data_IF_026429614328
#
_entry.id   IF_026429614328
#
_cell.length_a   1.000
_cell.length_b   1.000
_cell.length_c   1.000
_cell.angle_alpha   90.00
_cell.angle_beta   90.00
_cell.angle_gamma   90.00
#
_symmetry.space_group_name_H-M   'P 1'
#
loop_
_entity.id
_entity.type
_entity.pdbx_description
1 polymer ?
#
# COMPACT_ATOMS: atom_id res chain seq x y z
N UNK A 1 23.49 -7.77 1.13
CA UNK A 1 24.45 -8.60 0.00
C UNK A 1 23.86 -9.67 -0.80
N UNK A 2 24.67 -9.98 -1.61
CA UNK A 2 24.24 -11.25 -2.26
C UNK A 2 23.97 -12.69 -1.36
N UNK A 3 24.88 -12.82 -0.45
CA UNK A 3 24.57 -13.73 0.56
C UNK A 3 23.49 -13.81 1.02
N UNK A 4 22.89 -12.88 1.45
CA UNK A 4 21.25 -12.78 1.89
C UNK A 4 20.39 -13.16 1.09
N UNK A 5 20.50 -12.59 -0.14
CA UNK A 5 20.03 -12.84 -1.25
C UNK A 5 19.84 -14.54 -1.60
N UNK A 6 21.12 -14.96 -1.64
CA UNK A 6 21.11 -16.61 -1.63
C UNK A 6 20.56 -17.47 -0.39
N UNK A 7 20.57 -17.03 0.36
CA UNK A 7 20.57 -17.58 2.11
C UNK A 7 19.24 -18.08 1.55
N UNK A 8 18.18 -16.35 1.24
CA UNK A 8 16.67 -16.18 1.34
C UNK A 8 16.47 -17.26 0.22
N UNK A 9 16.94 -17.57 -0.83
CA UNK A 9 16.49 -18.46 -1.95
C UNK A 9 16.77 -19.63 -1.34
N UNK A 10 17.53 -19.96 -0.49
CA UNK A 10 17.63 -21.98 0.01
C UNK A 10 16.60 -22.04 1.14
N UNK A 11 16.74 -21.10 2.37
CA UNK A 11 15.55 -21.05 3.14
C UNK A 11 13.53 -20.98 2.73
N UNK A 12 13.55 -20.20 1.21
CA UNK A 12 12.21 -20.77 0.59
C UNK A 12 12.01 -22.30 -0.11
N UNK A 13 12.74 -22.25 -1.04
CA UNK A 13 13.18 -23.73 -1.22
C UNK A 13 12.95 -24.96 -0.52
N UNK A 14 13.53 -24.61 0.75
CA UNK A 14 13.37 -25.56 2.46
C UNK A 14 11.81 -25.54 2.64
N UNK A 15 11.03 -24.55 2.59
CA UNK A 15 9.19 -23.95 2.75
C UNK A 15 9.38 -23.44 3.65
N UNK A 16 10.14 -22.59 4.09
CA UNK A 16 10.01 -21.58 4.86
C UNK A 16 8.87 -20.40 4.22
N UNK A 17 8.41 -20.03 5.10
CA UNK A 17 6.73 -18.95 4.83
C UNK A 17 7.43 -17.59 4.53
N UNK A 18 7.12 -17.25 3.04
CA UNK A 18 7.89 -15.97 2.44
C UNK A 18 6.84 -15.10 2.27
N UNK A 19 7.23 -13.94 3.24
CA UNK A 19 6.07 -13.24 3.32
C UNK A 19 6.95 -11.72 2.46
N UNK A 20 6.47 -10.51 2.12
CA UNK A 20 6.40 -9.07 1.80
C UNK A 20 5.77 -8.66 2.12
N UNK A 21 6.21 -7.19 2.39
CA UNK A 21 5.42 -5.88 2.91
C UNK A 21 4.81 -5.21 1.58
N UNK A 22 5.62 -5.16 0.44
CA UNK A 22 4.93 -4.48 -0.62
C UNK A 22 5.67 -5.09 -2.20
N UNK A 23 4.45 -4.90 -2.97
CA UNK A 23 5.46 -5.56 -4.51
C UNK A 23 5.85 -4.66 -5.57
N UNK A 24 5.82 -3.32 -5.04
CA UNK A 24 6.70 -2.18 -5.49
C UNK A 24 7.82 -2.57 -6.32
N UNK A 25 8.49 -2.19 -7.56
CA UNK A 25 9.47 -2.48 -8.00
C UNK A 25 10.38 -1.43 -8.06
N UNK A 26 9.80 -0.42 -8.13
CA UNK A 26 10.86 1.09 -7.91
C UNK A 26 10.30 1.76 -6.58
N UNK A 27 11.56 2.45 -5.75
CA UNK A 27 10.92 3.90 -5.35
C UNK A 27 11.42 4.60 -5.99
N UNK A 28 10.58 5.82 -6.12
CA UNK A 28 10.90 6.92 -7.13
C UNK A 28 11.74 7.90 -6.12
N UNK A 29 12.98 8.34 -6.50
CA UNK A 29 14.09 9.32 -5.92
C UNK A 29 13.89 10.67 -6.37
N UNK A 30 14.11 11.81 -5.80
CA UNK A 30 14.56 12.83 -6.42
C UNK A 30 15.22 12.99 -7.61
N UNK A 31 15.47 13.72 -8.81
CA UNK A 31 16.04 13.62 -10.38
C UNK A 31 15.53 13.45 -10.56
N UNK A 32 14.38 12.30 -10.82
CA UNK A 32 14.06 11.06 -11.55
C UNK A 32 14.52 9.83 -11.73
N UNK A 33 15.09 9.91 -10.79
CA UNK A 33 15.59 8.45 -10.41
C UNK A 33 15.12 7.66 -9.53
N UNK A 34 15.18 6.45 -10.26
CA UNK A 34 14.74 5.38 -9.33
C UNK A 34 15.71 4.39 -8.47
N UNK A 35 15.34 3.84 -7.29
CA UNK A 35 15.71 2.29 -6.67
C UNK A 35 14.95 1.57 -6.62
N UNK A 36 15.96 0.14 -6.82
CA UNK A 36 14.95 -0.97 -6.88
C UNK A 36 14.48 -1.33 -5.78
N UNK A 37 13.12 -1.85 -5.50
CA UNK A 37 12.74 -2.25 -4.25
C UNK A 37 12.04 -3.23 -4.31
N UNK A 38 11.31 -3.31 -3.06
CA UNK A 38 10.86 -5.28 -3.02
C UNK A 38 10.65 -5.90 -4.18
N UNK A 39 9.68 -5.20 -4.63
CA UNK A 39 9.06 -5.86 -6.21
C UNK A 39 10.09 -6.67 -6.95
N UNK A 40 11.69 -5.59 -7.07
CA UNK A 40 12.69 -6.05 -8.06
C UNK A 40 13.11 -7.25 -7.18
N UNK A 41 13.22 -7.50 -5.46
CA UNK A 41 13.71 -8.22 -5.25
C UNK A 41 13.10 -9.97 -5.05
N UNK A 42 11.54 -9.80 -4.93
CA UNK A 42 10.52 -10.49 -5.19
C UNK A 42 11.26 -11.14 -6.88
N UNK A 43 10.77 -10.69 -7.53
CA UNK A 43 11.25 -10.74 -8.82
C UNK A 43 12.65 -11.87 -9.00
N UNK A 44 13.65 -11.22 -8.25
CA UNK A 44 15.24 -11.96 -8.44
C UNK A 44 14.71 -13.40 -7.46
N UNK A 45 14.15 -13.45 -6.78
CA UNK A 45 13.79 -14.69 -5.66
C UNK A 45 12.90 -15.60 -6.67
N UNK A 46 11.58 -15.34 -6.98
CA UNK A 46 10.99 -16.04 -8.12
C UNK A 46 11.38 -16.76 -8.84
N UNK A 47 12.31 -15.58 -9.79
CA UNK A 47 12.85 -16.18 -11.20
C UNK A 47 13.87 -17.66 -10.36
N UNK A 48 14.41 -17.11 -9.41
CA UNK A 48 15.40 -18.41 -8.79
C UNK A 48 14.92 -19.48 -7.92
N UNK A 49 13.59 -19.70 -7.86
CA UNK A 49 13.25 -20.17 -6.88
C UNK A 49 11.57 -20.95 -7.37
N UNK A 50 11.29 -20.18 -8.15
CA UNK A 50 9.16 -20.24 -8.58
C UNK A 50 8.82 -20.09 -7.57
N UNK A 51 8.79 -19.63 -6.90
CA UNK A 51 8.06 -18.63 -5.18
C UNK A 51 7.44 -17.86 -5.37
N UNK A 52 6.68 -17.65 -5.09
CA UNK A 52 6.09 -15.78 -4.83
C UNK A 52 5.94 -15.87 -3.69
N UNK A 53 5.65 -14.65 -2.49
CA UNK A 53 5.64 -14.39 -1.77
C UNK A 53 4.17 -13.97 -1.26
N UNK A 54 3.62 -13.87 -0.17
CA UNK A 54 2.29 -13.81 0.42
C UNK A 54 2.60 -12.16 0.53
N UNK A 55 2.02 -10.97 -0.13
CA UNK A 55 2.09 -9.62 0.13
C UNK A 55 1.11 -9.17 1.65
N UNK A 56 1.64 -8.67 2.53
CA UNK A 56 0.74 -8.52 3.47
C UNK A 56 0.69 -6.83 3.38
N UNK A 57 1.26 -5.80 2.37
CA UNK A 57 1.30 -4.51 2.57
C UNK A 57 -0.19 -3.78 1.40
N UNK A 58 -0.26 -2.64 1.37
CA UNK A 58 -1.11 -2.51 0.91
C UNK A 58 -1.19 -3.14 -1.11
N UNK A 59 -2.27 -3.15 -1.39
CA UNK A 59 -3.86 -3.07 -1.19
C UNK A 59 -4.54 -4.16 -0.52
N UNK A 60 -3.73 -5.07 0.55
CA UNK A 60 -3.86 -6.10 1.07
C UNK A 60 -4.12 -5.83 2.47
N UNK A 61 -5.58 -6.25 2.98
CA UNK A 61 -6.41 -6.16 4.12
C UNK A 61 -5.52 -6.60 4.91
N UNK A 62 -4.61 -7.11 5.05
CA UNK A 62 -3.67 -7.80 6.36
C UNK A 62 -3.26 -6.70 7.13
N UNK A 63 -2.59 -5.44 6.35
CA UNK A 63 -2.35 -4.15 7.56
C UNK A 63 -3.69 -3.78 8.00
N UNK A 64 -4.73 -3.25 7.45
CA UNK A 64 -5.44 -2.75 7.79
C UNK A 64 -6.01 -3.12 9.16
N UNK A 65 -6.13 -5.04 9.09
CA UNK A 65 -7.04 -5.78 10.23
C UNK A 65 -5.35 -5.71 11.30
N UNK A 66 -4.34 -5.65 11.50
CA UNK A 66 -3.66 -5.14 12.20
C UNK A 66 -3.43 -3.69 12.69
N UNK A 67 -3.86 -2.87 12.07
CA UNK A 67 -3.69 -1.57 12.61
C UNK A 67 -5.53 -1.37 13.73
N UNK A 68 -6.76 -2.51 13.00
CA UNK A 68 -8.20 -2.28 13.69
C UNK A 68 -7.72 -3.41 14.86
N UNK A 69 -7.10 -3.80 15.13
CA UNK A 69 -6.65 -4.34 16.56
C UNK A 69 -6.34 -3.39 17.39
N UNK A 70 -5.69 -2.65 17.55
CA UNK A 70 -5.24 -1.29 17.98
C UNK A 70 -6.34 -0.45 18.44
N UNK A 71 -7.23 -0.03 16.88
CA UNK A 71 -8.20 1.15 16.99
C UNK A 71 -9.49 0.68 17.68
N UNK A 72 -9.97 1.07 19.02
CA UNK A 72 -11.15 0.88 19.63
C UNK A 72 -12.35 1.67 19.00
N UNK A 73 -12.46 1.67 17.88
CA UNK A 73 -13.68 2.18 17.04
C UNK A 73 -14.33 1.86 16.35
N UNK A 74 -15.64 1.52 15.68
CA UNK A 74 -16.19 1.14 15.02
C UNK A 74 -15.76 1.17 13.63
N UNK A 75 -15.85 -0.06 12.64
CA UNK A 75 -15.35 0.62 11.04
C UNK A 75 -15.88 1.81 10.72
N UNK A 76 -17.53 2.26 10.87
CA UNK A 76 -17.86 3.21 10.00
C UNK A 76 -17.74 4.78 10.60
N UNK A 77 -16.77 4.85 12.15
CA UNK A 77 -15.85 6.04 12.82
C UNK A 77 -14.58 6.14 12.40
N UNK A 78 -14.06 4.66 11.13
CA UNK A 78 -12.67 4.94 10.92
C UNK A 78 -12.66 5.52 9.41
N UNK A 79 -11.69 6.20 9.39
CA UNK A 79 -11.15 6.69 7.55
C UNK A 79 -9.98 6.34 7.53
N UNK A 80 -10.03 5.82 6.02
CA UNK A 80 -8.65 5.58 5.43
C UNK A 80 -8.21 6.80 4.51
N UNK A 81 -7.03 7.34 4.86
CA UNK A 81 -6.92 8.51 4.03
C UNK A 81 -5.82 8.12 3.58
N UNK A 82 -5.85 8.81 1.65
CA UNK A 82 -4.28 8.29 0.97
C UNK A 82 -4.86 9.02 -0.58
N UNK A 83 -3.61 8.97 -0.84
CA UNK A 83 -3.48 9.89 -2.20
C UNK A 83 -3.19 8.94 -3.67
N UNK A 84 -3.53 6.98 -2.75
CA UNK A 84 -3.55 6.34 -4.31
C UNK A 84 -4.99 5.48 -4.04
N UNK A 85 -5.63 5.88 -5.28
CA UNK A 85 -6.80 5.13 -5.66
C UNK A 85 -6.49 3.97 -5.62
N UNK A 86 -5.52 3.30 -6.62
CA UNK A 86 -5.67 1.83 -6.52
C UNK A 86 -4.73 1.04 -5.31
N UNK A 87 -4.39 1.41 -4.01
CA UNK A 87 -3.68 1.13 -3.19
C UNK A 87 -4.35 1.63 -1.57
N UNK A 88 -4.23 2.94 -1.76
CA UNK A 88 -4.96 3.50 -0.11
C UNK A 88 -6.63 3.18 -0.24
N UNK A 89 -7.03 4.04 -1.23
CA UNK A 89 -8.27 4.11 -1.15
C UNK A 89 -8.80 2.15 -1.20
N UNK A 90 -8.33 1.72 -2.48
CA UNK A 90 -8.98 0.11 -2.82
C UNK A 90 -8.81 -0.52 -1.35
N UNK A 91 -7.40 -0.14 -0.65
CA UNK A 91 -7.34 -1.03 0.71
C UNK A 91 -8.84 -0.17 1.93
N UNK A 92 -9.07 0.59 1.88
CA UNK A 92 -10.27 1.32 2.83
C UNK A 92 -11.75 0.56 1.90
N UNK A 93 -11.94 0.41 0.76
CA UNK A 93 -13.47 -0.08 0.25
C UNK A 93 -12.76 -1.80 0.80
N UNK A 94 -12.30 -2.19 0.43
CA UNK A 94 -11.89 -3.63 0.98
C UNK A 94 -11.64 -4.00 2.22
N UNK A 95 -11.79 -3.30 2.85
CA UNK A 95 -11.41 -3.10 4.99
C UNK A 95 -13.16 -2.62 5.06
N UNK A 96 -14.11 -1.97 4.31
CA UNK A 96 -15.30 -1.38 4.94
C UNK A 96 -14.81 -0.56 5.96
N UNK A 97 -14.27 0.46 5.59
CA UNK A 97 -13.85 1.64 6.44
C UNK A 97 -14.19 3.02 4.99
N UNK A 98 -14.56 4.11 5.96
CA UNK A 98 -14.80 5.01 4.83
C UNK A 98 -13.26 5.61 4.38
N UNK A 99 -13.03 6.10 2.94
CA UNK A 99 -12.53 6.81 2.22
C UNK A 99 -11.94 7.98 2.28
N UNK A 100 -10.81 9.00 2.01
CA UNK A 100 -10.61 9.80 1.72
C UNK A 100 -9.05 10.11 0.56
N UNK A 101 -9.88 10.33 -0.11
CA UNK A 101 -8.48 11.01 -1.49
C UNK A 101 -8.24 12.40 -1.41
N UNK A 102 -6.74 12.26 -0.82
CA UNK A 102 -6.06 13.78 -1.04
C UNK A 102 -5.07 14.09 -2.36
N UNK A 103 -5.38 15.00 -3.09
CA UNK A 103 -4.83 15.24 -4.69
C UNK A 103 -3.54 15.70 -4.58
N UNK A 104 -2.92 15.94 -3.02
CA UNK A 104 -1.46 16.30 -2.80
C UNK A 104 -0.47 15.23 -3.03
N UNK A 105 -0.92 13.83 -3.85
CA UNK A 105 -0.11 13.05 -3.90
C UNK A 105 -0.04 12.69 -5.32
N UNK A 106 -0.04 11.43 -5.43
CA UNK A 106 -0.40 10.49 -7.12
C UNK A 106 -1.42 10.61 -7.86
N UNK A 107 -2.27 10.42 -7.44
CA UNK A 107 -3.61 10.88 -7.97
C UNK A 107 -4.03 11.91 -8.46
N UNK A 108 -4.82 11.77 -9.64
CA UNK A 108 -4.93 13.30 -9.95
C UNK A 108 -6.71 13.04 -9.89
N UNK A 109 -7.45 14.85 -10.24
CA UNK A 109 -9.01 14.94 -10.36
C UNK A 109 -9.23 13.87 -11.26
N UNK A 110 -8.65 13.69 -12.68
CA UNK A 110 -8.97 13.23 -13.99
C UNK A 110 -8.65 11.75 -13.36
N UNK A 111 -8.26 11.30 -12.53
CA UNK A 111 -8.11 9.92 -12.23
C UNK A 111 -9.71 8.96 -11.65
N UNK A 112 -10.26 10.03 -11.30
CA UNK A 112 -11.94 9.79 -10.69
C UNK A 112 -12.74 9.43 -11.72
N UNK A 113 -12.35 9.88 -12.79
CA UNK A 113 -13.73 9.60 -14.01
C UNK A 113 -13.31 8.07 -14.16
N UNK A 114 -12.27 7.42 -14.12
CA UNK A 114 -11.89 6.15 -14.88
C UNK A 114 -11.55 4.87 -14.01
N UNK A 115 -11.81 5.26 -12.53
CA UNK A 115 -11.36 4.08 -11.36
C UNK A 115 -12.70 3.39 -11.27
N UNK A 116 -12.04 2.51 -10.71
CA UNK A 116 -13.32 1.29 -10.29
C UNK A 116 -13.33 1.26 -8.22
N UNK A 117 -12.36 2.60 -8.18
CA UNK A 117 -12.28 2.57 -6.20
C UNK A 117 -12.39 3.96 -5.99
N UNK A 118 -13.92 4.35 -6.18
CA UNK A 118 -14.62 5.55 -5.61
C UNK A 118 -14.20 6.09 -4.50
N UNK A 119 -13.34 6.48 -4.17
CA UNK A 119 -13.32 7.41 -2.71
C UNK A 119 -14.74 7.81 -2.01
N UNK A 120 -15.28 7.58 -0.75
CA UNK A 120 -16.40 8.70 -0.14
C UNK A 120 -16.09 10.06 -0.11
N UNK A 121 -15.01 10.46 0.40
CA UNK A 121 -14.82 12.21 -0.14
C UNK A 121 -13.19 12.42 -0.43
N UNK A 122 -12.99 13.53 -1.55
CA UNK A 122 -11.94 14.43 -1.45
C UNK A 122 -11.90 14.90 -1.29
N UNK A 123 -10.06 15.31 -1.20
CA UNK A 123 -9.82 16.73 -0.97
C UNK A 123 -8.55 17.15 -1.67
N UNK A 124 -8.40 18.76 -1.37
CA UNK A 124 -7.25 18.60 -2.39
C UNK A 124 -5.72 18.64 -1.03
N UNK A 125 -5.91 18.53 -0.35
CA UNK A 125 -4.60 18.02 1.03
C UNK A 125 -5.30 17.91 2.31
N UNK A 126 -4.46 17.16 3.23
CA UNK A 126 -4.57 16.70 4.10
C UNK A 126 -5.23 17.85 4.93
N UNK A 127 -4.11 19.10 4.88
CA UNK A 127 -4.66 20.14 5.42
C UNK A 127 -6.08 20.99 4.88
N UNK A 128 -6.75 21.05 3.73
CA UNK A 128 -8.11 20.99 3.35
C UNK A 128 -8.83 20.28 4.14
N UNK A 129 -8.47 18.75 4.23
CA UNK A 129 -9.22 17.92 5.73
C UNK A 129 -9.09 18.20 6.62
N UNK A 130 -8.24 19.16 7.33
CA UNK A 130 -7.76 19.10 8.64
C UNK A 130 -8.86 20.59 8.79
N UNK A 131 -8.83 21.56 8.49
CA UNK A 131 -10.25 22.48 8.14
C UNK A 131 -11.28 22.13 7.94
N UNK A 132 -11.87 21.19 7.12
CA UNK A 132 -13.25 20.82 7.01
C UNK A 132 -13.84 20.15 8.32
N UNK A 133 -12.96 19.59 9.09
CA UNK A 133 -12.95 18.21 10.28
C UNK A 133 -12.92 19.94 11.59
N UNK A 134 -12.74 20.93 11.37
CA UNK A 134 -12.39 22.15 12.52
C UNK A 134 -11.47 21.29 13.42
N UNK A 135 -10.31 20.84 12.94
CA UNK A 135 -9.39 20.63 13.69
C UNK A 135 -7.78 21.28 13.89
N UNK A 136 -8.00 21.83 14.86
CA UNK A 136 -7.35 23.48 14.95
C UNK A 136 -6.74 23.42 16.30
#
# INVERSE_FOLDING_TARGET
DYQKLWDACDLIREGTQYVATHPDINCPLEGGRYMPDAGSIIAFIEASTGRSPKVIGKPNREIVQAALTRIKAPRQEIAMVGDRLYTDIAMGINAGLNTVLVLSGESKEEDLANTQFAPDFVFKSVGELAEALNWG
#
